data_IF_645731826400
#
_entry.id   IF_645731826400
#
_cell.length_a   1.000
_cell.length_b   1.000
_cell.length_c   1.000
_cell.angle_alpha   90.00
_cell.angle_beta   90.00
_cell.angle_gamma   90.00
#
_symmetry.space_group_name_H-M   'P 1'
#
loop_
_entity.id
_entity.type
_entity.pdbx_description
1 polymer ?
#
# COMPACT_ATOMS: atom_id res chain seq x y z
N UNK A 1 -46.50 14.31 54.52
CA UNK A 1 -45.57 15.81 53.39
C UNK A 1 -44.35 15.90 53.53
N UNK A 2 -43.36 16.79 54.61
CA UNK A 2 -42.20 16.51 54.45
C UNK A 2 -41.27 15.71 54.16
N UNK A 3 -41.55 14.12 54.58
CA UNK A 3 -40.70 12.83 54.21
C UNK A 3 -40.72 12.71 52.98
N UNK A 4 -41.81 13.00 52.00
CA UNK A 4 -41.74 12.66 50.80
C UNK A 4 -41.11 14.09 49.87
N UNK A 5 -41.10 15.00 50.47
CA UNK A 5 -40.27 16.30 50.06
C UNK A 5 -38.86 15.58 49.71
N UNK A 6 -37.85 15.72 50.82
CA UNK A 6 -36.78 15.25 50.78
C UNK A 6 -36.65 14.43 49.98
N UNK A 7 -37.41 13.31 50.31
CA UNK A 7 -37.10 12.11 48.97
C UNK A 7 -36.84 12.66 47.76
N UNK A 8 -37.69 13.28 47.24
CA UNK A 8 -37.88 14.07 46.19
C UNK A 8 -36.54 14.69 45.89
N UNK A 9 -35.99 15.44 46.28
CA UNK A 9 -35.19 16.19 46.29
C UNK A 9 -33.69 15.28 46.25
N UNK A 10 -33.36 14.22 47.08
CA UNK A 10 -32.04 13.41 47.12
C UNK A 10 -32.18 12.53 46.01
N UNK A 11 -33.68 12.56 45.21
CA UNK A 11 -33.44 11.97 43.71
C UNK A 11 -33.04 12.74 42.86
N UNK A 12 -33.78 13.98 42.93
CA UNK A 12 -33.43 15.09 41.70
C UNK A 12 -32.31 15.18 41.74
N UNK A 13 -31.27 16.04 43.08
CA UNK A 13 -30.30 16.03 43.42
C UNK A 13 -28.98 15.04 42.51
N UNK A 14 -29.57 13.73 43.06
CA UNK A 14 -28.69 12.40 42.35
C UNK A 14 -28.85 12.55 40.43
N UNK A 15 -30.04 13.14 40.02
CA UNK A 15 -30.50 12.44 38.79
C UNK A 15 -29.66 13.82 38.04
N UNK A 16 -29.13 14.86 38.66
CA UNK A 16 -28.76 16.07 38.25
C UNK A 16 -27.16 15.79 37.60
N UNK A 17 -26.69 14.79 38.91
CA UNK A 17 -25.55 14.43 38.97
C UNK A 17 -25.06 13.47 37.55
N UNK A 18 -25.98 12.38 37.89
CA UNK A 18 -25.93 11.43 36.33
C UNK A 18 -26.21 12.26 35.06
N UNK A 19 -26.65 13.15 34.94
CA UNK A 19 -26.85 13.61 33.53
C UNK A 19 -25.96 14.31 33.65
N UNK A 20 -25.28 15.45 34.35
CA UNK A 20 -24.15 16.24 34.61
C UNK A 20 -22.96 14.96 34.02
N UNK A 21 -22.83 13.91 34.73
CA UNK A 21 -21.82 13.47 33.84
C UNK A 21 -22.27 12.67 32.67
N UNK A 22 -22.82 12.36 32.85
CA UNK A 22 -23.40 12.06 30.39
C UNK A 22 -23.41 13.26 30.09
N UNK A 23 -23.79 14.46 30.04
CA UNK A 23 -23.57 15.49 29.11
C UNK A 23 -22.06 15.52 29.26
N UNK A 24 -21.10 15.63 29.95
CA UNK A 24 -19.76 15.00 30.11
C UNK A 24 -19.11 14.30 28.67
N UNK A 25 -19.50 13.54 28.89
CA UNK A 25 -19.19 12.23 28.10
C UNK A 25 -19.81 12.35 26.30
N UNK A 26 -21.20 12.48 26.13
CA UNK A 26 -22.08 12.90 25.14
C UNK A 26 -22.82 14.09 25.28
N UNK A 27 -21.96 15.00 23.95
CA UNK A 27 -23.01 16.35 23.60
C UNK A 27 -23.65 16.40 22.56
N UNK A 28 -25.03 16.85 22.36
CA UNK A 28 -25.66 17.26 21.15
C UNK A 28 -25.84 18.65 20.86
N UNK A 29 -25.28 19.40 20.11
CA UNK A 29 -25.17 21.17 20.12
C UNK A 29 -26.60 21.35 19.15
N UNK A 30 -27.02 22.44 19.28
CA UNK A 30 -28.14 22.83 18.66
C UNK A 30 -28.23 23.08 17.09
N UNK A 31 -26.88 23.13 16.70
CA UNK A 31 -26.52 22.95 15.58
C UNK A 31 -26.10 21.64 14.66
N UNK A 32 -26.29 20.65 16.02
CA UNK A 32 -26.52 19.35 15.46
C UNK A 32 -25.20 18.48 14.62
N UNK A 33 -24.29 18.55 15.93
CA UNK A 33 -23.18 18.08 16.09
C UNK A 33 -23.42 16.98 17.92
N UNK A 34 -22.66 15.99 16.97
CA UNK A 34 -22.62 15.01 17.95
C UNK A 34 -21.37 14.72 18.68
N UNK A 35 -20.65 14.98 19.80
CA UNK A 35 -19.39 14.29 20.21
C UNK A 35 -19.30 13.49 21.31
N UNK A 36 -18.20 12.42 21.38
CA UNK A 36 -18.77 11.65 22.04
C UNK A 36 -16.82 11.61 22.83
N UNK A 37 -16.81 11.88 24.33
CA UNK A 37 -15.43 12.25 24.29
C UNK A 37 -15.02 11.61 25.92
N UNK A 38 -14.46 10.57 25.68
CA UNK A 38 -13.91 9.00 26.77
C UNK A 38 -12.77 8.90 27.19
N UNK A 39 -12.28 9.44 28.54
CA UNK A 39 -10.68 9.39 28.95
C UNK A 39 -9.95 8.05 29.36
N UNK A 40 -10.98 7.08 29.05
CA UNK A 40 -11.03 5.47 29.77
C UNK A 40 -10.76 4.77 28.23
N UNK A 41 -11.58 5.62 27.27
CA UNK A 41 -11.30 4.81 26.04
C UNK A 41 -12.79 4.28 25.55
N UNK A 42 -13.59 3.86 24.41
CA UNK A 42 -14.71 3.41 23.65
C UNK A 42 -14.58 2.00 23.45
N UNK A 43 -15.46 1.37 23.37
CA UNK A 43 -15.92 -0.40 22.57
C UNK A 43 -16.90 0.03 22.34
N UNK A 44 -16.92 -0.69 21.15
CA UNK A 44 -18.20 -0.96 20.23
C UNK A 44 -17.98 -2.05 19.71
N UNK A 45 -19.45 -3.07 20.12
CA UNK A 45 -19.27 -4.54 19.60
C UNK A 45 -20.91 -4.22 19.06
N UNK A 46 -20.94 -4.88 17.90
CA UNK A 46 -22.39 -5.35 17.17
C UNK A 46 -22.21 -6.95 17.32
N UNK A 47 -23.38 -7.58 17.47
CA UNK A 47 -23.71 -9.11 17.20
C UNK A 47 -23.68 -9.49 15.42
N UNK A 48 -24.25 -8.33 14.86
CA UNK A 48 -24.87 -8.26 13.09
C UNK A 48 -23.38 -6.98 12.53
N UNK A 49 -23.76 -6.31 11.45
CA UNK A 49 -23.71 -5.43 11.35
C UNK A 49 -23.28 -4.10 11.93
N UNK A 50 -21.96 -3.37 11.52
CA UNK A 50 -21.96 -2.38 11.66
C UNK A 50 -21.19 -1.31 10.60
N UNK A 51 -22.29 -0.16 10.51
CA UNK A 51 -22.45 0.11 9.34
C UNK A 51 -22.19 2.01 9.63
N UNK A 52 -20.49 2.51 8.88
CA UNK A 52 -20.46 3.92 9.27
C UNK A 52 -20.57 4.43 8.23
N UNK A 53 -21.17 5.84 8.02
CA UNK A 53 -21.27 6.31 6.60
C UNK A 53 -21.37 7.93 7.01
N UNK A 54 -20.88 8.23 6.04
CA UNK A 54 -20.44 9.96 6.41
C UNK A 54 -20.83 10.69 4.68
N UNK A 55 -21.91 11.44 5.17
CA UNK A 55 -21.94 12.15 3.58
C UNK A 55 -20.92 12.95 3.35
N UNK A 56 -20.00 13.35 3.62
CA UNK A 56 -19.13 14.40 3.16
C UNK A 56 -17.34 14.01 3.61
N UNK A 57 -17.57 13.36 4.75
CA UNK A 57 -16.02 13.56 4.90
C UNK A 57 -15.88 12.35 6.37
N UNK A 58 -15.37 11.45 6.33
CA UNK A 58 -14.63 10.47 7.10
C UNK A 58 -13.61 10.74 7.93
N UNK A 59 -12.92 11.68 8.98
CA UNK A 59 -11.62 11.64 9.74
C UNK A 59 -11.41 10.80 10.49
N UNK A 60 -10.33 9.99 10.65
CA UNK A 60 -9.64 9.29 11.57
C UNK A 60 -8.53 9.61 11.94
N UNK A 61 -8.12 9.82 13.40
CA UNK A 61 -6.56 10.50 14.10
C UNK A 61 -6.78 9.24 15.21
N UNK A 62 -5.40 8.72 15.43
CA UNK A 62 -4.90 7.78 16.05
C UNK A 62 -3.58 8.04 16.57
N UNK A 63 -3.57 8.34 18.27
CA UNK A 63 -1.98 8.60 18.68
C UNK A 63 -1.24 7.66 18.51
N UNK A 64 -1.35 6.70 18.73
CA UNK A 64 -0.53 5.36 18.75
C UNK A 64 -0.53 4.16 17.53
N UNK A 65 -1.67 3.48 17.98
CA UNK A 65 -1.71 1.60 17.00
C UNK A 65 -2.84 2.27 16.07
N UNK A 66 -2.97 1.93 15.15
CA UNK A 66 -4.56 1.50 14.06
C UNK A 66 -4.17 0.06 14.23
N UNK A 67 -4.90 -0.81 14.29
CA UNK A 67 -5.24 -2.16 14.25
C UNK A 67 -6.48 -2.50 13.26
N UNK A 68 -6.17 -2.81 12.33
CA UNK A 68 -7.71 -3.57 11.32
C UNK A 68 -6.89 -4.92 11.07
N UNK A 69 -8.31 -5.73 11.25
CA UNK A 69 -8.51 -7.18 11.23
C UNK A 69 -9.38 -7.86 10.91
N UNK A 70 -9.50 -8.74 9.90
CA UNK A 70 -10.65 -9.07 8.92
C UNK A 70 -10.61 -10.44 9.04
N UNK A 71 -11.69 -12.12 9.35
CA UNK A 71 -11.26 -13.06 9.42
C UNK A 71 -11.85 -13.25 7.73
N UNK A 72 -12.12 -12.42 6.44
CA UNK A 72 -12.00 -12.95 4.99
C UNK A 72 -11.41 -11.88 4.03
N UNK A 73 -11.85 -10.76 4.36
CA UNK A 73 -11.61 -9.55 3.51
C UNK A 73 -11.66 -8.32 3.93
N UNK A 74 -10.04 -7.27 3.47
CA UNK A 74 -9.89 -6.54 3.93
C UNK A 74 -10.40 -5.42 2.65
N UNK A 75 -11.72 -4.78 2.50
CA UNK A 75 -11.56 -4.34 1.13
C UNK A 75 -11.27 -2.47 1.57
N UNK A 76 -10.66 -1.99 0.78
CA UNK A 76 -10.47 -0.53 0.47
C UNK A 76 -10.56 0.26 -1.30
N UNK A 77 -11.61 1.21 -1.47
CA UNK A 77 -11.74 1.35 -2.32
C UNK A 77 -12.12 3.25 -2.41
N UNK A 78 -10.87 3.71 -3.10
CA UNK A 78 -11.44 4.91 -3.49
C UNK A 78 -11.58 5.47 -4.67
N UNK A 79 -12.22 6.52 -4.60
CA UNK A 79 -12.49 6.86 -5.81
C UNK A 79 -11.63 7.89 -6.91
N UNK A 80 -10.46 8.36 -6.09
CA UNK A 80 -9.51 9.08 -6.60
C UNK A 80 -8.00 8.55 -6.50
N UNK A 81 -8.11 8.51 -5.33
CA UNK A 81 -6.59 7.65 -4.78
C UNK A 81 -6.92 7.30 -3.21
N UNK A 82 -5.99 6.35 -3.39
CA UNK A 82 -5.60 5.85 -1.56
C UNK A 82 -4.17 6.00 -1.30
N UNK A 83 -3.47 6.69 -0.76
CA UNK A 83 -2.09 7.02 -0.45
C UNK A 83 -2.26 6.44 0.95
N UNK A 84 -0.43 5.67 0.41
CA UNK A 84 0.13 5.02 2.14
C UNK A 84 1.64 5.66 2.41
N UNK A 85 1.60 7.08 3.11
CA UNK A 85 2.66 7.49 3.52
C UNK A 85 3.02 6.66 4.94
N UNK A 86 3.74 6.23 4.71
CA UNK A 86 5.03 6.20 5.97
C UNK A 86 6.51 5.65 6.00
N UNK A 87 6.98 5.42 7.00
CA UNK A 87 8.33 5.61 6.99
C UNK A 87 8.71 4.07 7.00
N UNK A 88 8.03 2.96 6.99
CA UNK A 88 8.26 1.64 6.64
C UNK A 88 6.78 1.26 6.21
N UNK A 89 6.63 0.70 5.02
CA UNK A 89 5.60 0.14 4.73
C UNK A 89 5.79 -1.91 4.13
N UNK A 90 5.30 -2.61 5.37
CA UNK A 90 5.24 -4.15 4.69
C UNK A 90 4.07 -4.39 4.26
N UNK A 91 4.29 -4.95 2.81
CA UNK A 91 3.13 -5.81 1.84
C UNK A 91 3.66 -7.54 2.20
N UNK A 92 2.62 -8.44 2.73
CA UNK A 92 3.03 -9.55 2.72
C UNK A 92 2.08 -10.62 2.82
N UNK A 93 2.19 -11.53 1.34
CA UNK A 93 1.33 -12.66 1.43
C UNK A 93 1.70 -13.68 1.32
N UNK A 94 0.82 -14.72 1.98
CA UNK A 94 1.18 -16.53 1.91
C UNK A 94 0.44 -16.83 0.46
N UNK A 95 -0.55 -17.20 0.13
CA UNK A 95 -0.79 -17.15 -1.63
C UNK A 95 -0.43 -16.53 -2.78
N UNK A 96 -0.93 -15.40 -3.07
CA UNK A 96 -0.70 -14.12 -4.52
C UNK A 96 -0.58 -13.20 -3.94
N UNK A 97 0.25 -12.13 -4.63
CA UNK A 97 0.44 -10.61 -4.63
C UNK A 97 0.40 -10.62 -5.99
N UNK A 98 -1.01 -9.45 -6.63
CA UNK A 98 -1.30 -8.89 -7.85
C UNK A 98 -0.92 -7.14 -7.72
N UNK A 99 -0.67 -7.28 -8.50
CA UNK A 99 -0.75 -5.61 -8.53
C UNK A 99 -0.99 -5.05 -10.49
N UNK A 100 -2.13 -4.31 -10.51
CA UNK A 100 -2.78 -4.25 -11.52
C UNK A 100 -3.09 -3.05 -11.79
N UNK A 101 -2.73 -2.15 -13.21
CA UNK A 101 -2.71 -0.78 -13.51
C UNK A 101 -3.63 -0.54 -15.12
N UNK A 102 -4.19 0.06 -15.32
CA UNK A 102 -4.75 0.08 -16.56
C UNK A 102 -4.45 1.04 -17.35
N UNK A 103 -3.14 2.01 -16.63
CA UNK A 103 -2.54 3.40 -17.52
C UNK A 103 -0.73 2.75 -17.11
N UNK A 104 -0.16 3.46 -16.24
CA UNK A 104 1.42 3.14 -15.70
C UNK A 104 1.68 2.50 -14.70
N UNK A 105 2.62 2.07 -14.12
CA UNK A 105 2.93 1.46 -12.76
C UNK A 105 4.33 2.09 -12.67
N UNK A 106 4.92 3.01 -12.06
CA UNK A 106 6.36 3.19 -11.45
C UNK A 106 6.58 2.53 -9.70
N UNK A 107 8.07 2.07 -10.21
CA UNK A 107 8.37 1.69 -8.66
C UNK A 107 9.83 2.45 -9.09
N UNK A 108 9.88 3.56 -7.76
CA UNK A 108 11.14 4.18 -7.36
C UNK A 108 11.39 3.94 -5.90
N UNK A 109 12.83 3.89 -6.05
CA UNK A 109 13.75 3.12 -4.88
C UNK A 109 15.27 5.09 -4.59
N UNK A 110 15.29 5.30 -3.74
CA UNK A 110 16.15 6.20 -3.55
C UNK A 110 17.72 5.95 -3.44
N UNK A 111 17.51 4.11 -2.93
CA UNK A 111 18.88 3.46 -2.79
C UNK A 111 18.74 2.39 -3.59
N UNK A 112 18.82 1.29 -2.89
CA UNK A 112 18.38 -0.23 -3.86
C UNK A 112 16.88 -0.67 -4.16
N UNK A 113 16.83 -1.44 -4.81
CA UNK A 113 15.70 -2.21 -5.32
C UNK A 113 16.23 -3.53 -5.79
N UNK A 114 15.76 -4.08 -4.69
CA UNK A 114 15.66 -5.93 -4.85
C UNK A 114 14.87 -6.51 -4.97
N UNK A 115 14.99 -7.39 -6.21
CA UNK A 115 13.69 -8.52 -6.89
C UNK A 115 14.34 -9.83 -6.87
N UNK A 116 13.85 -10.17 -5.56
CA UNK A 116 14.24 -11.96 -5.36
C UNK A 116 12.80 -12.71 -6.22
N UNK A 117 13.39 -14.19 -6.99
CA UNK A 117 12.28 -14.99 -7.36
C UNK A 117 13.04 -16.33 -6.95
N UNK A 118 12.04 -17.45 -6.04
CA UNK A 118 12.63 -18.79 -6.35
C UNK A 118 12.69 -19.13 -7.17
N UNK A 119 11.69 -19.62 -8.44
CA UNK A 119 11.60 -20.07 -9.36
C UNK A 119 11.61 -19.24 -11.34
N UNK A 120 10.76 -18.86 -11.46
CA UNK A 120 11.18 -17.85 -12.41
C UNK A 120 10.79 -16.41 -12.38
N UNK A 121 11.51 -15.57 -12.62
CA UNK A 121 11.40 -14.05 -13.29
C UNK A 121 11.04 -13.90 -14.92
N UNK A 122 9.60 -13.16 -15.17
CA UNK A 122 9.85 -12.81 -16.45
C UNK A 122 9.28 -11.50 -16.91
N UNK A 123 9.72 -10.62 -17.54
CA UNK A 123 9.36 -9.63 -18.13
C UNK A 123 8.72 -9.10 -19.62
N UNK A 124 7.79 -9.06 -19.80
CA UNK A 124 7.22 -8.82 -20.75
C UNK A 124 6.48 -7.78 -21.12
N UNK A 125 7.13 -6.98 -22.17
CA UNK A 125 6.57 -5.77 -22.93
C UNK A 125 6.13 -5.76 -24.33
N UNK A 126 4.69 -5.17 -24.69
CA UNK A 126 4.36 -5.34 -25.83
C UNK A 126 5.26 -4.05 -26.97
N UNK A 127 6.34 -2.72 -26.81
CA UNK A 127 6.58 -2.26 -28.05
C UNK A 127 8.14 -2.55 -27.14
N UNK A 128 8.73 -2.20 -26.29
CA UNK A 128 10.03 -2.60 -25.72
C UNK A 128 9.95 -2.61 -24.65
N UNK A 129 11.65 -3.14 -24.04
CA UNK A 129 12.14 -3.16 -23.04
C UNK A 129 13.57 -2.90 -22.53
N UNK A 130 13.87 -1.65 -21.39
CA UNK A 130 15.05 -1.26 -21.26
C UNK A 130 15.91 -1.40 -20.14
N UNK A 131 17.05 -1.98 -19.88
CA UNK A 131 17.75 -1.89 -18.35
C UNK A 131 18.71 -1.32 -18.91
N UNK A 132 18.97 -0.33 -18.18
CA UNK A 132 19.58 0.64 -18.49
C UNK A 132 20.93 1.04 -16.85
N UNK A 133 21.85 1.39 -16.78
CA UNK A 133 22.76 2.08 -15.95
C UNK A 133 23.89 2.73 -16.61
N UNK A 134 23.72 4.23 -16.21
CA UNK A 134 24.40 5.23 -16.92
C UNK A 134 24.60 5.01 -18.57
N UNK A 135 25.61 4.63 -19.33
CA UNK A 135 25.99 4.46 -20.85
C UNK A 135 26.10 3.03 -21.14
N UNK A 136 25.77 2.34 -20.16
CA UNK A 136 25.44 0.66 -20.75
C UNK A 136 23.54 0.37 -20.55
N UNK A 137 22.98 -0.04 -21.44
CA UNK A 137 22.09 -1.22 -22.02
C UNK A 137 21.99 -2.06 -22.60
N UNK A 138 20.89 -2.62 -22.14
CA UNK A 138 20.46 -3.74 -22.61
C UNK A 138 18.76 -3.31 -23.32
N UNK A 139 18.12 -3.02 -24.28
CA UNK A 139 17.41 -2.95 -25.19
C UNK A 139 16.47 -3.75 -26.42
N UNK A 140 15.15 -4.36 -25.97
CA UNK A 140 14.51 -5.00 -26.44
C UNK A 140 13.20 -4.90 -27.37
N UNK A 141 13.51 -5.26 -28.73
CA UNK A 141 12.12 -4.47 -29.32
C UNK A 141 11.08 -5.21 -29.62
N UNK A 142 9.09 -4.80 -30.30
CA UNK A 142 8.84 -5.46 -30.87
C UNK A 142 8.92 -6.07 -32.58
N UNK A 143 10.02 -5.34 -32.90
CA UNK A 143 10.27 -5.87 -33.97
C UNK A 143 11.30 -7.01 -34.15
N UNK A 144 12.16 -7.38 -32.82
CA UNK A 144 12.88 -8.64 -32.72
C UNK A 144 14.01 -7.98 -32.43
N UNK A 145 14.32 -6.83 -32.71
CA UNK A 145 16.05 -6.41 -32.52
C UNK A 145 16.07 -5.95 -31.14
N UNK A 146 17.24 -7.10 -30.58
CA UNK A 146 17.91 -7.04 -29.36
C UNK A 146 19.79 -6.47 -29.26
N UNK A 147 19.39 -5.14 -28.20
CA UNK A 147 20.90 -4.52 -28.61
C UNK A 147 21.44 -4.46 -26.89
N UNK A 148 22.71 -4.87 -27.37
CA UNK A 148 23.58 -5.12 -25.75
C UNK A 148 24.83 -4.33 -26.25
N UNK A 149 24.59 -2.99 -25.41
CA UNK A 149 25.64 -1.72 -25.13
C UNK A 149 26.61 -1.63 -23.87
N UNK A 150 28.18 -1.51 -23.63
CA UNK A 150 28.96 -0.80 -22.64
C UNK A 150 29.95 -0.83 -23.01
N UNK A 151 31.05 0.09 -22.11
CA UNK A 151 32.32 0.11 -22.44
C UNK A 151 33.65 -1.05 -22.98
N UNK A 152 32.97 -2.16 -21.92
CA UNK A 152 33.47 -3.10 -21.52
C UNK A 152 32.08 -4.23 -21.79
N UNK A 153 31.92 -5.16 -22.37
CA UNK A 153 31.29 -6.43 -22.48
C UNK A 153 32.53 -7.40 -22.45
N UNK A 154 32.33 -8.31 -21.44
CA UNK A 154 32.94 -9.52 -20.91
C UNK A 154 31.64 -10.86 -20.96
N UNK A 155 32.05 -11.51 -21.45
CA UNK A 155 31.67 -13.24 -21.42
C UNK A 155 31.72 -14.23 -20.96
N UNK A 156 32.16 -14.52 -20.13
CA UNK A 156 32.54 -15.77 -19.52
C UNK A 156 31.79 -17.10 -19.74
N UNK A 157 32.14 -18.15 -19.83
CA UNK A 157 31.57 -19.36 -19.94
C UNK A 157 32.08 -20.51 -19.91
N UNK A 158 32.19 -21.36 -18.96
CA UNK A 158 32.46 -22.56 -19.07
C UNK A 158 32.66 -24.16 -19.67
N UNK A 159 31.19 -23.95 -20.44
CA UNK A 159 31.25 -24.62 -21.34
C UNK A 159 31.32 -23.85 -23.06
N UNK A 160 30.62 -23.89 -24.03
CA UNK A 160 30.30 -23.49 -25.11
C UNK A 160 29.35 -21.99 -25.37
N UNK A 161 29.97 -21.06 -26.36
CA UNK A 161 29.35 -20.13 -26.91
C UNK A 161 29.25 -20.20 -28.20
N UNK A 162 27.96 -20.02 -28.98
CA UNK A 162 27.78 -20.58 -29.80
C UNK A 162 26.64 -19.10 -30.60
N UNK A 163 27.31 -18.30 -31.79
CA UNK A 163 26.56 -17.52 -32.18
C UNK A 163 26.17 -17.78 -33.54
N UNK A 164 25.01 -17.81 -34.22
CA UNK A 164 24.80 -18.54 -35.29
C UNK A 164 23.88 -17.34 -36.29
N UNK A 165 24.03 -16.87 -37.23
CA UNK A 165 23.71 -16.03 -38.46
C UNK A 165 23.02 -16.91 -39.70
N UNK A 166 21.80 -16.51 -39.85
CA UNK A 166 21.39 -17.01 -41.47
C UNK A 166 21.97 -16.56 -42.62
N UNK A 167 22.23 -14.92 -41.88
CA UNK A 167 22.94 -14.28 -42.94
C UNK A 167 24.22 -13.61 -42.71
N UNK A 168 25.00 -12.64 -42.54
CA UNK A 168 26.25 -11.77 -42.17
C UNK A 168 26.40 -11.63 -40.32
N UNK A 169 27.23 -12.02 -40.49
CA UNK A 169 28.04 -11.42 -39.00
C UNK A 169 29.56 -11.46 -39.17
N UNK A 170 29.19 -9.49 -38.52
CA UNK A 170 30.28 -9.11 -38.72
C UNK A 170 30.62 -8.90 -37.28
N UNK A 171 32.03 -9.04 -36.97
CA UNK A 171 32.88 -8.63 -36.12
C UNK A 171 33.91 -7.55 -36.38
N UNK A 172 34.19 -6.15 -35.75
CA UNK A 172 34.60 -5.21 -35.92
C UNK A 172 36.27 -5.05 -34.43
N UNK A 173 37.18 -5.32 -34.78
CA UNK A 173 38.01 -4.84 -33.37
C UNK A 173 39.87 -4.35 -34.13
N UNK A 174 40.56 -3.60 -33.17
CA UNK A 174 41.73 -3.73 -33.40
C UNK A 174 42.85 -4.87 -33.62
N UNK A 175 42.10 -5.78 -33.03
CA UNK A 175 42.00 -7.23 -32.97
C UNK A 175 41.71 -8.13 -32.57
N UNK A 176 41.25 -9.44 -33.32
CA UNK A 176 40.67 -10.67 -32.89
C UNK A 176 41.11 -12.02 -32.56
N UNK A 177 41.57 -12.36 -31.67
CA UNK A 177 42.19 -13.60 -30.98
C UNK A 177 41.05 -15.09 -31.59
N UNK A 178 42.11 -15.68 -32.03
CA UNK A 178 41.33 -16.67 -32.65
C UNK A 178 42.38 -18.22 -32.61
N UNK A 179 42.16 -19.27 -32.04
CA UNK A 179 43.23 -19.96 -31.65
C UNK A 179 41.83 -21.31 -31.77
#
# INVERSE_FOLDING_TARGET
>A
MATDSDALERRIARLESQLAALTAMISATPGGALAITAAGGVSITAGGALTLTAGSACAMTVGSIFALSAGTRIKLAGGQEIMLDSRQCHVQTTVDLSLTSAQSMSVEAGKDLVIATGKKFSVTASDDATVKSGSAQIELKKDGSVTLKGRDITTNASGRVTVKSSANTVIKGSKIGQN
#
